data_IF_773631662591
#
_entry.id   IF_773631662591
#
_cell.length_a   1.000
_cell.length_b   1.000
_cell.length_c   1.000
_cell.angle_alpha   90.00
_cell.angle_beta   90.00
_cell.angle_gamma   90.00
#
_symmetry.space_group_name_H-M   'P 1'
#
loop_
_entity.id
_entity.type
_entity.pdbx_description
1 polymer ?
#
# COMPACT_ATOMS: atom_id res chain seq x y z
N UNK A 1 12.08 -7.92 12.57
CA UNK A 1 11.07 -6.58 12.89
C UNK A 1 10.12 -7.30 13.68
N UNK A 2 9.48 -6.98 14.98
CA UNK A 2 8.22 -7.36 15.78
C UNK A 2 7.15 -6.91 14.73
N UNK A 3 6.73 -8.48 14.17
CA UNK A 3 5.39 -8.52 13.65
C UNK A 3 4.02 -6.93 14.26
N UNK A 4 4.01 -6.22 13.64
CA UNK A 4 3.20 -5.31 13.71
C UNK A 4 2.08 -6.30 13.27
N UNK A 5 0.70 -5.99 13.87
CA UNK A 5 -0.57 -6.81 13.62
C UNK A 5 -1.21 -5.52 13.17
N UNK A 6 -1.52 -6.35 11.45
CA UNK A 6 -2.07 -5.83 10.98
C UNK A 6 -4.04 -6.17 10.99
N UNK A 7 -4.73 -4.78 11.08
CA UNK A 7 -5.64 -4.86 11.23
C UNK A 7 -6.96 -6.35 11.08
N UNK A 8 -7.34 -6.92 11.80
CA UNK A 8 -8.22 -7.61 11.70
C UNK A 8 -7.45 -9.58 10.58
N UNK A 9 -6.03 -9.26 10.61
CA UNK A 9 -5.12 -10.19 9.59
C UNK A 9 -4.51 -11.13 10.85
N UNK A 10 -4.63 -11.97 10.98
CA UNK A 10 -3.72 -13.11 11.80
C UNK A 10 -3.25 -13.99 10.64
N UNK A 11 -2.10 -13.60 10.20
CA UNK A 11 -1.57 -14.64 9.30
C UNK A 11 -0.04 -14.27 9.41
N UNK A 12 0.96 -15.37 9.19
CA UNK A 12 2.43 -14.97 9.61
C UNK A 12 2.92 -14.84 8.57
N UNK A 13 2.03 -14.65 7.07
CA UNK A 13 2.93 -14.13 5.34
C UNK A 13 3.53 -12.81 5.33
N UNK A 14 4.52 -12.72 5.08
CA UNK A 14 4.78 -11.28 4.52
C UNK A 14 3.28 -10.90 3.77
N UNK A 15 2.85 -9.41 4.15
CA UNK A 15 2.05 -8.93 3.14
C UNK A 15 2.37 -7.38 2.79
N UNK A 16 2.30 -7.25 1.37
CA UNK A 16 2.69 -5.95 0.73
C UNK A 16 1.32 -5.58 0.06
N UNK A 17 1.28 -4.33 -0.12
CA UNK A 17 0.53 -3.46 -1.11
C UNK A 17 1.07 -2.99 -1.97
N UNK A 18 0.62 -3.03 -3.21
CA UNK A 18 1.32 -2.58 -4.60
C UNK A 18 0.46 -1.29 -4.84
N UNK A 19 0.80 -0.19 -5.24
CA UNK A 19 -0.22 0.67 -5.68
C UNK A 19 1.07 1.88 -6.49
N UNK A 20 0.22 3.16 -7.26
CA UNK A 20 0.88 3.92 -7.44
C UNK A 20 0.56 5.33 -7.33
N UNK A 21 1.07 6.43 -7.14
CA UNK A 21 0.44 7.40 -7.18
C UNK A 21 1.38 8.82 -8.02
N UNK A 22 0.39 9.24 -8.47
CA UNK A 22 1.29 10.19 -9.74
C UNK A 22 1.53 11.88 -8.93
N UNK A 23 2.31 12.17 -9.11
CA UNK A 23 2.77 13.34 -9.16
C UNK A 23 2.59 14.53 -10.34
N UNK A 24 1.64 15.71 -10.07
CA UNK A 24 1.09 16.46 -11.17
C UNK A 24 2.43 17.60 -11.24
N UNK A 25 3.04 17.63 -12.34
CA UNK A 25 4.13 18.97 -12.54
C UNK A 25 3.73 19.69 -13.47
N UNK A 26 4.45 21.02 -13.68
CA UNK A 26 4.11 21.99 -14.61
C UNK A 26 4.32 21.68 -15.93
N UNK A 27 3.47 21.63 -16.69
CA UNK A 27 3.66 21.17 -18.33
C UNK A 27 4.89 22.41 -18.85
N UNK A 28 5.01 23.57 -18.07
CA UNK A 28 5.49 24.25 -18.85
C UNK A 28 7.78 24.14 -18.63
N UNK A 29 7.36 23.52 -17.26
CA UNK A 29 8.76 23.46 -16.67
C UNK A 29 9.26 22.30 -16.99
N UNK A 30 8.27 21.17 -16.89
CA UNK A 30 8.55 20.00 -16.77
C UNK A 30 8.26 18.87 -18.47
N UNK A 31 9.22 19.42 -19.29
CA UNK A 31 8.45 19.27 -20.68
C UNK A 31 9.11 17.77 -21.41
N UNK A 32 9.66 17.04 -20.12
CA UNK A 32 10.56 15.29 -20.00
C UNK A 32 9.36 14.77 -19.64
N UNK A 33 8.64 14.82 -18.56
CA UNK A 33 7.91 14.41 -17.92
C UNK A 33 6.25 14.25 -18.78
N UNK A 34 6.37 13.07 -19.97
CA UNK A 34 5.10 13.21 -20.66
C UNK A 34 3.66 12.79 -19.57
N UNK A 35 3.01 13.28 -19.59
CA UNK A 35 1.42 12.52 -18.80
C UNK A 35 0.57 12.44 -20.07
N UNK A 36 -0.65 12.10 -19.32
CA UNK A 36 -1.78 11.74 -20.09
C UNK A 36 -2.36 12.85 -20.50
N UNK A 37 -3.07 13.20 -21.63
CA UNK A 37 -4.17 14.52 -21.54
C UNK A 37 -3.17 15.65 -21.41
N UNK A 38 -1.45 16.17 -22.13
CA UNK A 38 -1.50 17.13 -22.32
C UNK A 38 -0.67 17.54 -20.70
N UNK A 39 -0.39 16.81 -19.60
CA UNK A 39 -0.02 17.04 -18.95
C UNK A 39 1.19 16.91 -17.99
N UNK A 40 1.93 17.36 -17.51
CA UNK A 40 3.27 16.71 -17.04
C UNK A 40 2.92 16.07 -15.73
N UNK A 41 3.41 14.84 -15.34
CA UNK A 41 3.28 13.70 -14.33
C UNK A 41 4.50 12.77 -13.87
N UNK A 42 4.28 12.60 -13.06
CA UNK A 42 5.74 11.56 -12.73
C UNK A 42 4.57 10.57 -11.99
N UNK A 43 5.09 9.08 -12.15
CA UNK A 43 4.26 7.79 -10.96
C UNK A 43 5.42 7.54 -10.47
N UNK A 44 5.12 7.35 -9.07
CA UNK A 44 5.75 6.66 -7.99
C UNK A 44 5.21 5.55 -8.02
N UNK A 45 5.61 4.16 -8.81
CA UNK A 45 5.17 2.96 -7.91
C UNK A 45 5.64 2.42 -6.74
N UNK A 46 5.01 1.89 -5.79
CA UNK A 46 5.31 1.40 -4.61
C UNK A 46 4.72 0.31 -4.13
N UNK A 47 5.92 -1.00 -3.81
CA UNK A 47 5.63 -1.85 -3.23
C UNK A 47 5.70 -1.62 -0.87
N UNK A 48 4.66 -1.56 -0.40
CA UNK A 48 5.06 -1.54 0.89
C UNK A 48 4.56 -2.57 1.65
N UNK A 49 5.55 -2.54 2.36
CA UNK A 49 5.42 -3.84 3.57
C UNK A 49 4.25 -3.02 4.64
N UNK A 50 3.29 -3.54 5.03
CA UNK A 50 2.24 -3.29 5.72
C UNK A 50 2.43 -3.59 6.97
N UNK A 51 3.31 -4.69 7.16
CA UNK A 51 3.59 -4.74 8.65
C UNK A 51 4.13 -3.53 9.38
N UNK A 52 5.39 -3.04 8.41
CA UNK A 52 5.90 -1.70 8.56
C UNK A 52 5.79 -0.59 8.47
N UNK A 53 4.61 -0.72 7.53
CA UNK A 53 4.05 0.57 6.67
C UNK A 53 6.39 0.78 5.68
N UNK A 54 7.00 0.22 5.39
CA UNK A 54 8.11 0.30 5.28
C UNK A 54 8.00 0.17 3.71
N UNK A 55 8.04 1.31 2.35
CA UNK A 55 7.70 1.09 1.15
C UNK A 55 9.52 0.11 1.16
N UNK A 56 9.29 -1.18 -0.20
CA UNK A 56 10.52 -2.25 0.03
C UNK A 56 11.12 -2.25 -1.53
N UNK A 57 9.96 -1.56 -2.01
CA UNK A 57 10.33 -1.23 -3.93
C UNK A 57 9.90 0.46 -4.43
N UNK A 58 10.59 1.01 -5.10
CA UNK A 58 10.07 2.50 -5.69
C UNK A 58 10.64 2.21 -6.74
N UNK A 59 9.82 2.42 -7.79
CA UNK A 59 9.87 2.44 -9.38
C UNK A 59 9.21 3.94 -9.70
N UNK A 60 10.19 5.18 -10.05
CA UNK A 60 9.63 6.29 -10.70
C UNK A 60 9.70 5.91 -11.97
N UNK A 61 8.44 6.71 -12.65
CA UNK A 61 8.21 6.84 -14.61
C UNK A 61 7.64 7.92 -14.74
N UNK A 62 7.51 7.90 -15.72
CA UNK A 62 6.69 9.04 -16.57
C UNK A 62 5.64 8.70 -16.23
N UNK A 63 4.51 9.48 -16.46
CA UNK A 63 2.90 10.02 -16.49
C UNK A 63 2.02 8.18 -17.10
N UNK A 64 2.47 8.12 -18.55
CA UNK A 64 1.92 7.24 -19.13
C UNK A 64 2.09 5.77 -18.83
N UNK A 65 3.62 5.19 -18.15
CA UNK A 65 3.78 4.27 -18.01
C UNK A 65 2.84 3.71 -17.31
N UNK A 66 2.43 2.49 -17.92
CA UNK A 66 0.99 1.26 -17.32
C UNK A 66 1.33 0.54 -15.95
N UNK A 67 0.51 0.87 -14.90
CA UNK A 67 0.74 0.39 -13.86
C UNK A 67 1.06 -1.12 -13.79
N UNK A 68 0.39 -2.36 -14.48
CA UNK A 68 0.66 -3.75 -14.37
C UNK A 68 2.13 -3.64 -14.93
N UNK A 69 2.62 -2.84 -15.62
CA UNK A 69 4.45 -3.02 -16.10
C UNK A 69 5.22 -3.26 -14.81
N UNK A 70 4.94 -2.55 -13.69
CA UNK A 70 5.66 -2.40 -12.59
C UNK A 70 5.63 -3.87 -12.11
N UNK A 71 4.59 -4.97 -12.06
CA UNK A 71 4.88 -6.20 -12.17
C UNK A 71 6.19 -6.75 -12.50
N UNK A 72 6.24 -6.56 -13.60
CA UNK A 72 7.42 -6.90 -14.15
C UNK A 72 9.15 -7.09 -13.43
N UNK A 73 9.30 -5.19 -12.71
CA UNK A 73 10.01 -4.59 -12.11
C UNK A 73 10.19 -5.67 -10.73
N UNK A 74 9.18 -6.21 -9.87
CA UNK A 74 9.17 -6.80 -8.96
C UNK A 74 9.40 -8.55 -9.09
N UNK A 75 10.24 -8.75 -7.97
CA UNK A 75 10.68 -10.05 -8.08
C UNK A 75 10.07 -10.77 -7.07
N UNK A 76 8.63 -11.69 -7.13
CA UNK A 76 7.58 -11.71 -5.96
C UNK A 76 8.18 -12.60 -4.99
N UNK A 77 8.29 -12.44 -3.82
CA UNK A 77 8.22 -13.94 -2.57
C UNK A 77 7.61 -14.79 -2.43
N UNK A 78 8.32 -16.13 -2.15
CA UNK A 78 7.81 -17.04 -1.85
C UNK A 78 6.62 -17.08 -0.61
N UNK A 79 5.34 -17.60 -0.40
CA UNK A 79 4.58 -17.67 0.57
C UNK A 79 3.92 -15.95 1.07
N UNK A 80 4.20 -14.82 0.42
CA UNK A 80 3.87 -13.42 0.54
C UNK A 80 2.64 -13.22 0.24
N UNK A 81 1.82 -12.52 0.17
CA UNK A 81 0.72 -11.51 0.13
C UNK A 81 0.46 -10.48 -0.58
N UNK A 82 0.23 -10.27 -1.97
CA UNK A 82 0.10 -9.01 -2.49
C UNK A 82 -0.99 -8.53 -2.59
N UNK A 83 -1.41 -7.66 -2.20
CA UNK A 83 -2.30 -6.70 -2.31
C UNK A 83 -2.69 -5.45 -3.78
N UNK A 84 -3.33 -5.68 -4.55
CA UNK A 84 -2.83 -4.72 -5.50
C UNK A 84 -4.35 -4.58 -6.27
N UNK A 85 -4.56 -3.32 -6.56
CA UNK A 85 -5.61 -2.50 -7.67
C UNK A 85 -6.17 -3.50 -8.73
N UNK A 86 -7.50 -3.39 -9.22
CA UNK A 86 -7.56 -3.94 -10.80
C UNK A 86 -6.53 -3.34 -12.17
N UNK A 87 -6.26 -2.54 -11.76
CA UNK A 87 -5.23 -1.95 -12.68
C UNK A 87 -4.32 -3.02 -12.94
N UNK A 88 -3.76 -3.33 -12.14
CA UNK A 88 -2.44 -4.45 -11.75
C UNK A 88 -3.07 -5.87 -12.19
N UNK A 89 -3.90 -6.32 -12.68
CA UNK A 89 -4.23 -7.19 -13.29
C UNK A 89 -4.11 -7.78 -14.66
N UNK A 90 -3.32 -8.13 -14.58
CA UNK A 90 -2.82 -8.73 -16.03
C UNK A 90 -2.17 -10.28 -16.07
N UNK A 91 -2.40 -11.11 -16.28
CA UNK A 91 -2.83 -12.62 -16.43
C UNK A 91 -1.31 -13.31 -16.46
N UNK A 92 -0.23 -12.48 -16.87
CA UNK A 92 1.02 -12.85 -17.34
C UNK A 92 1.82 -12.87 -16.27
N UNK A 93 1.75 -11.51 -15.46
CA UNK A 93 2.20 -11.26 -14.50
C UNK A 93 2.16 -12.10 -13.23
N UNK A 94 0.54 -12.08 -12.90
CA UNK A 94 0.08 -12.91 -12.31
C UNK A 94 0.55 -13.88 -11.93
N UNK A 95 0.46 -14.86 -13.23
CA UNK A 95 1.28 -16.34 -13.53
C UNK A 95 2.78 -16.61 -13.03
N UNK A 96 2.97 -15.45 -13.42
CA UNK A 96 4.49 -15.41 -12.56
C UNK A 96 4.92 -15.40 -10.65
N UNK A 97 3.71 -14.63 -10.28
CA UNK A 97 3.15 -14.70 -9.01
C UNK A 97 2.93 -15.96 -8.54
N UNK A 98 2.16 -16.78 -9.24
CA UNK A 98 1.54 -18.11 -8.67
C UNK A 98 2.86 -19.01 -9.21
N UNK A 99 3.79 -19.09 -10.04
CA UNK A 99 4.67 -20.23 -10.05
C UNK A 99 5.72 -19.98 -9.52
N UNK A 100 5.86 -18.85 -8.33
CA UNK A 100 7.01 -18.52 -7.41
C UNK A 100 6.05 -18.60 -6.09
N UNK A 101 5.20 -19.62 -5.90
CA UNK A 101 4.36 -19.61 -4.52
C UNK A 101 3.89 -18.25 -4.15
N UNK A 102 4.03 -17.50 -4.90
CA UNK A 102 3.30 -16.26 -3.94
C UNK A 102 1.21 -16.01 -4.22
N UNK A 103 1.39 -15.44 -3.13
CA UNK A 103 -0.26 -15.30 -3.14
C UNK A 103 -0.52 -13.76 -3.97
N UNK A 104 -1.91 -13.21 -4.74
CA UNK A 104 -2.16 -12.55 -4.58
C UNK A 104 -3.78 -12.44 -4.07
N UNK A 105 -3.85 -10.90 -4.28
CA UNK A 105 -5.04 -10.62 -3.65
C UNK A 105 -6.00 -9.12 -4.62
N UNK A 106 -7.01 -9.13 -5.96
CA UNK A 106 -7.06 -8.04 -6.46
C UNK A 106 -8.67 -7.87 -6.55
N UNK A 107 -8.54 -6.84 -7.26
CA UNK A 107 -10.48 -6.54 -7.75
C UNK A 107 -10.56 -7.41 -9.05
N UNK A 108 -11.56 -8.27 -9.27
CA UNK A 108 -11.71 -8.70 -10.54
C UNK A 108 -12.32 -7.83 -11.58
N UNK A 109 -11.29 -7.76 -12.57
CA UNK A 109 -12.13 -6.66 -14.03
C UNK A 109 -13.71 -7.34 -14.18
N UNK A 110 -14.01 -6.45 -14.31
CA UNK A 110 -16.34 -6.85 -14.86
C UNK A 110 -15.47 -7.40 -16.31
N UNK A 111 -14.58 -7.12 -17.08
CA UNK A 111 -14.60 -7.48 -18.45
C UNK A 111 -14.33 -9.24 -18.13
N UNK A 112 -13.69 -9.63 -17.31
CA UNK A 112 -13.20 -11.00 -17.46
C UNK A 112 -14.46 -11.75 -17.08
N UNK A 113 -13.87 -12.72 -18.41
CA UNK A 113 -14.64 -14.26 -18.45
C UNK A 113 -14.29 -15.64 -18.05
N UNK A 114 -15.30 -16.01 -17.59
CA UNK A 114 -14.66 -17.15 -16.71
C UNK A 114 -15.98 -18.43 -16.51
N UNK A 115 -15.60 -19.54 -16.30
CA UNK A 115 -16.13 -20.90 -15.90
C UNK A 115 -16.45 -20.98 -14.43
N UNK A 116 -17.27 -21.17 -13.99
CA UNK A 116 -17.37 -21.63 -12.34
C UNK A 116 -17.28 -23.68 -12.46
N UNK A 117 -15.74 -23.58 -11.62
CA UNK A 117 -15.57 -25.49 -11.13
C UNK A 117 -16.54 -25.84 -10.56
N UNK A 118 -16.23 -25.05 -9.24
CA UNK A 118 -16.88 -25.38 -7.60
C UNK A 118 -17.07 -23.70 -7.44
N UNK A 119 -18.29 -24.13 -6.55
CA UNK A 119 -18.97 -22.79 -5.72
C UNK A 119 -19.06 -23.56 -4.17
N UNK A 120 -18.86 -22.86 -2.95
CA UNK A 120 -18.61 -23.31 -1.78
C UNK A 120 -20.18 -22.07 -1.48
N UNK A 121 -21.04 -23.02 -0.73
CA UNK A 121 -22.40 -22.97 -0.61
C UNK A 121 -22.47 -22.16 1.52
N UNK A 122 -21.60 -22.94 2.28
CA UNK A 122 -21.01 -22.67 3.05
C UNK A 122 -20.47 -21.66 3.42
N UNK A 123 -21.24 -20.28 3.28
CA UNK A 123 -20.56 -18.75 3.87
C UNK A 123 -22.07 -18.35 4.98
N UNK A 124 -21.00 -17.61 5.60
CA UNK A 124 -21.92 -16.68 6.38
C UNK A 124 -22.10 -15.42 5.83
N UNK A 125 -23.46 -14.94 5.36
CA UNK A 125 -23.93 -13.66 4.19
C UNK A 125 -23.94 -12.48 5.38
N UNK A 126 -23.96 -12.99 6.85
CA UNK A 126 -23.71 -11.69 7.95
C UNK A 126 -22.74 -10.97 7.99
N UNK A 127 -21.40 -11.51 7.03
CA UNK A 127 -20.26 -10.67 7.27
C UNK A 127 -20.13 -9.90 6.45
N UNK A 128 -21.18 -10.14 5.23
CA UNK A 128 -20.84 -9.57 4.14
C UNK A 128 -20.46 -10.48 2.64
N UNK A 129 -20.25 -11.47 3.49
CA UNK A 129 -20.02 -12.70 1.86
C UNK A 129 -20.80 -12.98 1.05
N UNK A 130 -20.99 -12.52 0.07
CA UNK A 130 -22.05 -13.09 -1.01
C UNK A 130 -22.01 -14.67 -1.95
N UNK A 131 -20.83 -14.95 -2.05
CA UNK A 131 -20.26 -16.07 -3.28
C UNK A 131 -18.07 -16.28 -2.86
N UNK A 132 -18.06 -17.29 -2.78
CA UNK A 132 -17.18 -18.03 -2.78
C UNK A 132 -16.73 -19.07 -4.04
N UNK A 133 -16.08 -18.90 -4.87
CA UNK A 133 -16.19 -19.32 -6.01
C UNK A 133 -15.02 -19.95 -6.42
N UNK A 134 -14.24 -21.14 -7.37
CA UNK A 134 -13.45 -21.24 -8.02
C UNK A 134 -13.84 -21.58 -9.37
N UNK A 135 -12.63 -20.51 -10.11
CA UNK A 135 -13.48 -20.68 -11.70
C UNK A 135 -11.92 -20.43 -12.44
N UNK A 136 -12.07 -20.99 -13.64
CA UNK A 136 -10.96 -20.89 -14.73
C UNK A 136 -11.49 -19.97 -16.06
N UNK A 137 -10.34 -19.45 -16.24
CA UNK A 137 -10.00 -18.55 -17.44
C UNK A 137 -11.15 -18.98 -18.63
N UNK A 138 -11.91 -18.59 -19.40
CA UNK A 138 -12.59 -19.02 -21.24
C UNK A 138 -11.88 -18.20 -21.80
N UNK A 139 -11.87 -17.14 -21.59
CA UNK A 139 -10.77 -16.49 -23.67
C UNK A 139 -9.35 -16.60 -23.17
N UNK A 140 -9.44 -17.28 -24.89
CA UNK A 140 -8.06 -18.09 -25.32
C UNK A 140 -7.07 -17.38 -24.86
N UNK A 141 -7.13 -16.48 -24.69
CA UNK A 141 -5.29 -15.46 -24.68
C UNK A 141 -5.72 -15.77 -23.15
N UNK A 142 -6.67 -15.32 -22.33
CA UNK A 142 -6.34 -15.61 -21.17
C UNK A 142 -6.25 -16.52 -19.92
N UNK A 143 -6.96 -17.25 -20.36
CA UNK A 143 -6.57 -19.19 -20.40
C UNK A 143 -5.28 -19.46 -20.80
N UNK A 144 -5.00 -19.13 -21.89
CA UNK A 144 -3.01 -19.56 -22.07
C UNK A 144 -1.91 -18.38 -20.98
N UNK A 145 -2.54 -17.35 -20.30
CA UNK A 145 -1.36 -16.64 -19.75
C UNK A 145 -1.30 -17.57 -18.69
N UNK A 146 -2.62 -17.46 -17.92
CA UNK A 146 -3.06 -18.15 -16.75
C UNK A 146 -3.78 -19.37 -16.66
N UNK A 147 -3.48 -20.41 -16.75
CA UNK A 147 -3.72 -21.84 -17.01
C UNK A 147 -4.60 -22.49 -15.99
N UNK A 148 -4.32 -21.97 -14.65
CA UNK A 148 -4.55 -22.68 -13.89
C UNK A 148 -5.93 -21.96 -12.75
N UNK A 149 -6.40 -22.53 -12.13
CA UNK A 149 -7.61 -22.19 -11.31
C UNK A 149 -7.20 -20.78 -10.86
N UNK A 150 -8.28 -20.24 -10.42
CA UNK A 150 -8.65 -18.78 -9.87
C UNK A 150 -9.99 -18.68 -8.61
N UNK A 151 -9.20 -18.41 -7.40
CA UNK A 151 -10.82 -18.34 -6.44
C UNK A 151 -11.21 -16.64 -7.24
N UNK A 152 -12.90 -16.89 -6.66
CA UNK A 152 -13.54 -15.39 -6.88
C UNK A 152 -14.27 -15.60 -6.26
N UNK A 153 -14.16 -14.33 -4.95
CA UNK A 153 -14.80 -13.83 -3.71
C UNK A 153 -15.99 -13.21 -4.22
N UNK A 154 -16.94 -12.90 -3.53
CA UNK A 154 -17.87 -11.49 -4.12
C UNK A 154 -18.21 -11.30 -2.49
N UNK A 155 -18.26 -9.96 -2.06
CA UNK A 155 -18.44 -9.14 -0.83
C UNK A 155 -18.86 -7.94 -0.78
N UNK A 156 -19.88 -8.03 0.10
CA UNK A 156 -20.75 -6.58 -0.04
C UNK A 156 -20.20 -5.76 1.16
N UNK A 157 -19.22 -4.68 1.29
CA UNK A 157 -19.15 -4.18 2.11
C UNK A 157 -19.97 -3.31 2.66
N UNK A 158 -20.54 -3.19 4.17
CA UNK A 158 -22.16 -2.69 4.56
C UNK A 158 -21.10 -1.13 5.11
N UNK A 159 -19.70 -0.79 5.34
CA UNK A 159 -19.13 0.09 5.94
C UNK A 159 -19.51 1.28 4.50
N UNK A 160 -18.62 1.10 3.30
CA UNK A 160 -18.95 1.50 2.24
C UNK A 160 -19.57 1.16 1.31
N UNK A 161 -20.70 1.09 1.06
CA UNK A 161 -22.19 0.49 0.67
C UNK A 161 -21.40 -0.26 -1.05
N UNK A 162 -20.39 -0.98 -1.13
CA UNK A 162 -19.90 -1.11 -1.87
C UNK A 162 -20.39 -2.97 -2.51
N UNK A 163 -20.48 -3.24 -3.29
CA UNK A 163 -20.18 -4.69 -4.13
C UNK A 163 -19.11 -4.98 -4.79
N UNK A 164 -17.96 -5.55 -4.42
CA UNK A 164 -16.37 -5.97 -4.38
C UNK A 164 -16.44 -7.31 -4.96
N UNK A 165 -15.67 -7.20 -5.95
CA UNK A 165 -15.31 -9.03 -6.26
C UNK A 165 -13.95 -9.07 -6.65
N UNK A 166 -13.33 -9.87 -5.54
CA UNK A 166 -11.81 -10.48 -5.21
C UNK A 166 -11.57 -11.37 -6.07
N UNK A 167 -10.62 -11.49 -6.62
CA UNK A 167 -9.49 -12.94 -7.61
C UNK A 167 -7.75 -13.02 -6.90
N UNK A 168 -7.84 -13.84 -6.45
CA UNK A 168 -7.27 -14.66 -5.81
C UNK A 168 -6.73 -15.71 -6.34
N UNK A 169 -5.35 -15.68 -6.24
CA UNK A 169 -4.73 -17.71 -6.41
C UNK A 169 -4.67 -18.34 -4.61
N UNK A 170 -5.17 -17.34 -3.44
CA UNK A 170 -5.12 -18.18 -2.70
C UNK A 170 -6.27 -19.12 -2.18
N UNK A 171 -5.84 -20.53 -1.85
CA UNK A 171 -7.02 -21.58 -1.77
C UNK A 171 -6.63 -21.92 -0.08
N UNK A 172 -6.43 -21.04 0.64
CA UNK A 172 -5.69 -21.46 2.09
C UNK A 172 -6.49 -20.99 2.70
N UNK A 173 -6.56 -19.56 3.07
CA UNK A 173 -7.23 -18.33 3.87
C UNK A 173 -8.68 -18.62 3.69
N UNK A 174 -9.20 -18.36 4.61
CA UNK A 174 -11.10 -18.05 4.52
C UNK A 174 -11.05 -16.98 3.64
N UNK A 175 -12.29 -17.00 2.91
CA UNK A 175 -12.86 -16.33 1.60
C UNK A 175 -13.20 -14.90 2.87
N UNK A 176 -13.65 -14.26 4.20
CA UNK A 176 -13.41 -13.58 5.05
C UNK A 176 -11.97 -12.51 5.16
N UNK A 177 -11.01 -13.49 5.07
CA UNK A 177 -10.14 -13.33 5.38
C UNK A 177 -9.26 -12.21 4.11
N UNK A 178 -9.59 -13.04 3.33
CA UNK A 178 -9.15 -12.30 2.11
C UNK A 178 -10.05 -11.21 1.54
N UNK A 179 -11.27 -10.41 1.98
CA UNK A 179 -11.84 -10.01 1.90
C UNK A 179 -11.09 -8.84 3.27
N UNK A 180 -11.25 -8.82 4.36
CA UNK A 180 -9.86 -8.65 5.19
C UNK A 180 -8.67 -7.94 5.08
N UNK A 181 -7.47 -9.05 4.17
CA UNK A 181 -6.70 -8.65 3.43
C UNK A 181 -6.55 -7.27 2.91
N UNK A 182 -7.71 -7.26 1.81
CA UNK A 182 -7.85 -6.48 0.52
C UNK A 182 -8.27 -5.08 1.22
N UNK A 183 -8.50 -5.30 2.36
CA UNK A 183 -9.51 -3.93 3.23
C UNK A 183 -8.08 -3.17 3.30
N UNK A 184 -7.09 -3.94 4.02
CA UNK A 184 -5.64 -3.04 4.00
C UNK A 184 -4.84 -3.00 3.15
N UNK A 185 -5.11 -2.69 1.78
CA UNK A 185 -4.95 -2.14 0.60
C UNK A 185 -4.64 -0.39 0.69
N UNK A 186 -5.32 0.15 1.49
CA UNK A 186 -5.79 1.29 1.77
C UNK A 186 -4.72 2.08 2.35
N UNK A 187 -3.66 1.19 2.99
CA UNK A 187 -2.85 1.57 3.75
C UNK A 187 -1.60 2.23 2.68
N UNK A 188 -1.24 1.75 1.89
CA UNK A 188 -0.51 2.71 0.55
C UNK A 188 -1.06 3.84 0.69
N UNK A 189 -2.28 3.93 0.28
CA UNK A 189 -2.98 5.13 -0.48
C UNK A 189 -2.57 6.21 1.06
N UNK A 190 -2.62 5.81 2.55
CA UNK A 190 -2.30 6.34 3.49
C UNK A 190 -0.71 6.96 3.60
N UNK A 191 0.34 5.92 3.23
CA UNK A 191 1.29 5.88 3.32
C UNK A 191 1.96 7.68 1.89
N UNK A 192 1.15 7.12 0.50
CA UNK A 192 1.21 8.32 -0.45
C UNK A 192 0.62 9.68 0.01
N UNK A 193 -0.01 9.83 0.70
CA UNK A 193 -0.86 10.93 1.38
C UNK A 193 -0.07 11.97 2.57
N UNK A 194 0.70 11.02 2.66
CA UNK A 194 2.00 11.25 3.96
C UNK A 194 2.74 11.77 3.83
N UNK A 195 3.72 11.29 2.07
CA UNK A 195 4.74 11.19 1.76
C UNK A 195 4.46 12.53 0.71
N UNK A 196 3.49 13.18 0.46
CA UNK A 196 3.03 14.08 -0.49
C UNK A 196 2.82 15.22 0.38
N UNK A 197 2.03 15.26 1.57
CA UNK A 197 2.31 16.00 2.55
C UNK A 197 2.78 16.66 3.30
N UNK A 198 3.66 16.12 3.53
CA UNK A 198 5.09 15.99 4.71
C UNK A 198 6.56 16.18 4.25
N UNK A 199 6.57 15.72 2.95
CA UNK A 199 8.05 15.73 2.80
C UNK A 199 8.14 16.80 1.32
N UNK A 200 7.24 17.71 1.26
CA UNK A 200 7.46 18.72 0.37
C UNK A 200 7.50 18.26 -0.98
N UNK A 201 6.94 16.78 -1.64
CA UNK A 201 7.45 16.29 -3.29
C UNK A 201 6.60 17.26 -3.83
N UNK A 202 5.47 17.88 -3.69
CA UNK A 202 4.97 19.40 -4.65
C UNK A 202 5.65 20.76 -4.76
N UNK A 203 6.62 20.64 -4.12
CA UNK A 203 7.74 21.75 -4.52
C UNK A 203 9.20 21.44 -4.60
N UNK A 204 9.27 21.23 -5.72
CA UNK A 204 10.60 20.84 -6.62
C UNK A 204 11.26 22.03 -6.19
N UNK A 205 12.74 21.67 -6.43
CA UNK A 205 13.66 22.68 -6.17
C UNK A 205 14.26 22.37 -7.67
N UNK A 206 14.07 21.69 -8.77
CA UNK A 206 14.62 21.52 -9.86
C UNK A 206 13.74 20.86 -10.89
N UNK A 207 14.07 21.48 -11.97
CA UNK A 207 13.10 20.83 -13.30
C UNK A 207 13.58 19.72 -14.03
N UNK A 208 14.86 19.37 -13.71
CA UNK A 208 15.49 18.41 -14.39
C UNK A 208 14.75 17.13 -14.46
N UNK A 209 14.70 15.64 -14.61
CA UNK A 209 14.29 14.25 -14.81
C UNK A 209 14.89 13.96 -13.43
N UNK A 210 16.42 14.15 -13.49
CA UNK A 210 17.15 14.04 -12.20
C UNK A 210 17.07 14.51 -11.25
N UNK A 211 17.02 15.95 -11.19
CA UNK A 211 16.94 16.89 -10.09
C UNK A 211 15.19 16.42 -9.30
N UNK A 212 13.98 15.89 -10.05
CA UNK A 212 12.81 15.50 -9.86
C UNK A 212 13.22 14.08 -8.75
N UNK A 213 13.22 13.62 -9.98
CA UNK A 213 13.82 11.81 -8.84
C UNK A 213 14.82 11.80 -8.05
N UNK A 214 16.02 12.63 -7.76
CA UNK A 214 16.43 12.60 -6.91
C UNK A 214 15.73 13.57 -4.94
N UNK A 215 15.25 14.34 -5.67
CA UNK A 215 13.85 15.16 -4.79
C UNK A 215 13.10 13.66 -3.88
N UNK A 216 12.28 13.25 -4.95
CA UNK A 216 11.54 11.69 -4.51
C UNK A 216 12.07 10.85 -3.61
N UNK A 217 13.54 10.81 -3.85
CA UNK A 217 14.07 9.86 -3.14
C UNK A 217 14.91 10.23 -2.03
N UNK A 218 15.22 11.22 -1.57
CA UNK A 218 15.87 11.81 -0.59
C UNK A 218 13.95 11.98 0.17
N UNK A 219 13.16 12.22 -0.52
CA UNK A 219 11.67 12.08 0.62
C UNK A 219 11.39 10.72 0.96
N UNK A 220 11.74 9.77 0.16
CA UNK A 220 12.00 8.65 0.51
C UNK A 220 12.71 8.19 1.99
N UNK A 221 14.19 8.58 1.38
CA UNK A 221 15.14 8.22 2.32
C UNK A 221 15.04 9.08 3.76
N UNK A 222 14.51 9.79 3.95
CA UNK A 222 13.93 10.41 4.87
C UNK A 222 13.06 9.88 5.79
N UNK A 223 11.90 9.78 5.06
CA UNK A 223 11.14 8.42 5.84
C UNK A 223 11.54 7.34 6.40
N UNK A 224 12.54 6.77 5.75
CA UNK A 224 12.90 5.71 6.37
C UNK A 224 13.58 5.64 7.11
N UNK A 225 14.61 6.55 7.26
CA UNK A 225 15.51 6.80 8.85
C UNK A 225 14.25 6.80 9.73
N UNK A 226 13.76 7.82 9.37
CA UNK A 226 12.47 8.48 11.24
C UNK A 226 11.85 6.96 10.91
N UNK A 227 11.35 6.47 10.49
CA UNK A 227 10.63 5.29 10.56
C UNK A 227 12.01 3.87 11.38
N UNK A 228 12.81 4.01 10.89
CA UNK A 228 13.74 3.28 11.34
C UNK A 228 14.58 4.15 12.97
N UNK A 229 14.53 4.95 12.90
CA UNK A 229 14.55 5.42 13.95
C UNK A 229 13.79 5.25 15.36
N UNK A 230 12.34 5.36 14.89
CA UNK A 230 11.54 5.09 15.46
C UNK A 230 11.13 4.05 15.98
N UNK A 231 11.60 3.04 15.42
CA UNK A 231 11.18 1.52 15.39
C UNK A 231 12.55 1.37 16.81
N UNK A 232 13.97 1.61 16.42
CA UNK A 232 14.68 1.70 17.50
C UNK A 232 15.15 2.42 18.55
N UNK A 233 14.07 2.86 18.77
CA UNK A 233 13.72 4.11 20.21
C UNK A 233 12.86 3.55 20.60
N UNK A 234 11.77 2.57 19.83
CA UNK A 234 10.50 2.15 20.22
C UNK A 234 9.73 3.00 21.05
N UNK A 235 9.60 3.98 20.32
CA UNK A 235 8.50 5.73 20.50
C UNK A 235 7.09 5.07 20.26
N UNK A 236 6.20 5.90 20.66
CA UNK A 236 5.09 5.50 20.53
C UNK A 236 4.84 7.01 19.82
N UNK A 237 5.22 8.11 19.57
CA UNK A 237 4.68 9.07 18.68
C UNK A 237 4.95 8.92 17.42
N UNK A 238 4.08 9.35 16.63
CA UNK A 238 3.84 8.87 15.29
C UNK A 238 4.77 9.68 14.33
N UNK A 239 5.39 8.86 13.35
CA UNK A 239 6.14 9.19 12.45
C UNK A 239 5.89 10.77 11.79
N UNK A 240 4.66 11.41 12.24
CA UNK A 240 4.48 12.93 11.55
C UNK A 240 5.38 14.06 12.72
N UNK A 241 5.12 13.16 14.21
CA UNK A 241 5.45 14.18 15.35
C UNK A 241 6.89 13.80 15.36
N UNK A 242 7.46 12.77 15.02
CA UNK A 242 8.83 13.01 15.02
C UNK A 242 9.70 14.22 14.08
N UNK A 243 8.74 13.71 12.44
CA UNK A 243 9.69 14.90 11.88
C UNK A 243 9.48 16.38 12.40
N UNK A 244 8.24 16.59 13.02
CA UNK A 244 8.20 17.98 13.37
C UNK A 244 9.27 18.35 14.45
N UNK A 245 9.30 17.47 15.85
CA UNK A 245 10.00 17.78 16.51
C UNK A 245 11.39 17.50 16.15
N UNK A 246 12.12 16.85 15.13
CA UNK A 246 13.27 16.93 14.06
C UNK A 246 13.40 18.21 13.66
N UNK A 247 12.51 18.68 12.71
CA UNK A 247 12.04 19.96 12.42
C UNK A 247 12.44 21.29 12.53
N UNK A 248 12.05 21.58 14.28
CA UNK A 248 12.33 22.61 15.29
C UNK A 248 13.74 22.35 15.41
N UNK A 249 14.27 21.11 15.80
CA UNK A 249 15.57 20.80 16.80
C UNK A 249 16.90 20.20 15.24
N UNK A 250 16.48 20.58 13.89
CA UNK A 250 17.46 19.85 13.63
C UNK A 250 19.00 20.40 13.65
N UNK A 251 18.91 21.90 14.05
CA UNK A 251 20.29 22.48 15.00
C UNK A 251 20.86 22.37 16.50
N UNK A 252 20.03 21.83 16.74
CA UNK A 252 19.90 20.81 18.00
C UNK A 252 21.42 20.73 18.57
N UNK A 253 22.01 20.02 19.57
CA UNK A 253 22.49 18.97 19.68
C UNK A 253 22.30 18.15 20.68
N UNK A 254 21.08 18.02 20.99
CA UNK A 254 20.06 17.27 21.67
C UNK A 254 20.54 16.00 21.50
N UNK A 255 20.99 14.73 22.05
CA UNK A 255 20.35 13.72 20.90
C UNK A 255 18.91 13.19 20.30
N UNK A 256 19.15 12.54 19.54
CA UNK A 256 17.22 12.39 19.31
C UNK A 256 16.46 11.37 20.30
N UNK A 257 17.16 10.78 21.22
CA UNK A 257 16.61 9.56 22.06
C UNK A 257 16.15 11.31 22.92
N UNK A 258 16.62 11.96 23.62
CA UNK A 258 16.30 12.68 24.57
C UNK A 258 15.40 13.49 23.91
N UNK A 259 15.15 13.99 22.73
CA UNK A 259 14.42 14.82 21.99
C UNK A 259 12.41 14.37 22.34
N UNK A 260 12.82 12.90 21.53
CA UNK A 260 11.97 12.36 21.49
C UNK A 260 11.21 11.78 22.84
N UNK A 261 12.19 11.69 23.74
CA UNK A 261 11.62 11.15 25.37
C UNK A 261 11.31 12.50 25.86
N UNK A 262 11.43 13.44 26.12
CA UNK A 262 10.98 14.72 26.87
C UNK A 262 9.45 14.85 26.13
N UNK A 263 9.44 14.84 24.81
CA UNK A 263 8.42 15.37 24.16
C UNK A 263 7.06 14.17 24.53
N UNK A 264 7.36 13.03 24.34
CA UNK A 264 6.47 11.88 25.05
C UNK A 264 5.85 12.52 27.11
N UNK A 265 7.05 12.57 28.03
CA UNK A 265 6.87 12.87 28.88
C UNK A 265 5.83 14.17 29.05
N UNK A 266 6.02 15.66 28.08
CA UNK A 266 5.46 16.56 28.11
C UNK A 266 3.99 16.19 27.42
N UNK A 267 3.63 15.09 26.65
CA UNK A 267 2.05 15.21 25.80
C UNK A 267 1.42 14.48 27.29
N UNK A 268 2.02 13.46 27.47
CA UNK A 268 1.31 12.52 28.72
C UNK A 268 0.99 13.47 30.38
N UNK A 269 1.53 14.09 30.29
CA UNK A 269 1.46 15.12 31.45
C UNK A 269 0.45 16.61 30.81
N UNK A 270 0.27 16.80 30.09
CA UNK A 270 -0.94 17.49 29.36
C UNK A 270 -1.95 17.32 29.13
N UNK A 271 -2.24 15.80 28.93
CA UNK A 271 -3.49 14.54 28.45
C UNK A 271 -4.07 14.95 30.42
N UNK A 272 -2.98 14.46 31.44
CA UNK A 272 -3.34 14.17 33.06
C UNK A 272 -3.73 15.71 33.31
N UNK A 273 -3.22 16.75 32.88
CA UNK A 273 -4.07 18.28 33.76
C UNK A 273 -5.50 18.16 32.63
N UNK A 274 -6.02 17.93 31.28
CA UNK A 274 -6.91 17.77 30.67
C UNK A 274 -8.08 17.29 30.93
N UNK A 275 -7.26 15.67 31.85
CA UNK A 275 -8.20 14.72 32.43
C UNK A 275 -8.76 15.12 33.60
N UNK A 276 -7.59 15.82 34.58
CA UNK A 276 -7.63 16.42 35.79
C UNK A 276 -8.68 17.49 35.85
N UNK A 277 -8.84 18.38 34.66
CA UNK A 277 -9.81 19.89 34.44
C UNK A 277 -10.95 19.22 33.94
N UNK A 278 -11.48 18.09 33.21
CA UNK A 278 -12.46 17.67 32.95
C UNK A 278 -13.61 16.88 33.74
N UNK A 279 -12.62 16.47 34.85
CA UNK A 279 -13.47 15.39 35.94
C UNK A 279 -13.65 16.44 36.94
N UNK A 280 -13.79 17.58 36.76
CA UNK A 280 -14.01 18.77 38.35
C UNK A 280 -14.92 19.58 37.78
N UNK A 281 -15.84 19.42 36.87
CA UNK A 281 -16.97 20.34 36.19
C UNK A 281 -18.50 19.25 36.06
#
# INVERSE_FOLDING_TARGET
>A
MPNVSIPNVDLDNEIFALDSTTISLSINLFTWAAGKYSRSAVKMHTLLDLRGSIPTFILITDGKYHDSNALDEITPVENAIYLMDKAYVDFSALYRYHLTGAFFVTRAKETMRYDIVEQNFNIDQTTGLRADKIVVLTVAKSKKLYPEKLRLIEFYDYETDNYLVFLSNNFEVSALEIANLYRNRWLIEVFFKWIKQNLTIKKLWGHSENAVKTHIWIAICTYLIVAYAKHMLKSELSIYQIMQILGVSAFDKTPIRELLTDFQVNQNVKELQYDLFTNLC
#
